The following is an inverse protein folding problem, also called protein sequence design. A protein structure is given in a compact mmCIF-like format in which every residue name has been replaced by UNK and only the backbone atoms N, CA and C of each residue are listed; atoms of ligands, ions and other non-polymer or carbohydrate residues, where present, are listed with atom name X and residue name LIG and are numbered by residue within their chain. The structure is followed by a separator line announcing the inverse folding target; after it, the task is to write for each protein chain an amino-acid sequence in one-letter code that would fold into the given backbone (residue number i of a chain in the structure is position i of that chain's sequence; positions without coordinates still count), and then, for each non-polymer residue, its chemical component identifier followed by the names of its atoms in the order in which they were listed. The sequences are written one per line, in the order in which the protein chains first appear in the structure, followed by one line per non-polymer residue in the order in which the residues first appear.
data_IF_190683969021
#
_entry.id   IF_190683969021
#
_cell.length_a   1.000
_cell.length_b   1.000
_cell.length_c   1.000
_cell.angle_alpha   90.00
_cell.angle_beta   90.00
_cell.angle_gamma   90.00
#
_symmetry.space_group_name_H-M   'P 1'
#
loop_
_entity.id
_entity.type
_entity.pdbx_description
1 polymer ?
#
# COMPACT_ATOMS: atom_id res chain seq x y z
N UNK A 1 -28.17 -21.91 38.85
CA UNK A 1 -27.90 -21.15 37.56
C UNK A 1 -28.53 -20.26 37.89
N UNK A 2 -28.47 -19.26 37.88
CA UNK A 2 -28.94 -17.67 37.56
C UNK A 2 -28.82 -17.40 35.92
N UNK A 3 -29.76 -16.81 35.41
CA UNK A 3 -29.89 -16.86 34.09
C UNK A 3 -29.56 -15.05 34.02
N UNK A 4 -28.40 -14.68 32.97
CA UNK A 4 -28.46 -13.25 33.00
C UNK A 4 -29.26 -12.80 31.96
N UNK A 5 -28.93 -11.50 33.04
CA UNK A 5 -30.57 -10.31 32.64
C UNK A 5 -30.55 -10.12 31.40
N UNK A 6 -29.88 -10.20 30.25
CA UNK A 6 -29.50 -9.98 28.85
C UNK A 6 -28.97 -10.70 28.34
N UNK A 7 -29.49 -12.29 27.80
CA UNK A 7 -28.50 -12.89 27.21
C UNK A 7 -28.30 -12.73 25.90
N UNK A 8 -28.61 -11.65 25.02
CA UNK A 8 -27.85 -11.29 23.84
C UNK A 8 -27.39 -9.99 23.75
N UNK A 9 -26.93 -8.94 25.11
CA UNK A 9 -25.96 -8.00 25.38
C UNK A 9 -24.63 -8.44 24.73
N UNK A 10 -24.63 -9.37 23.10
CA UNK A 10 -23.12 -8.89 22.65
C UNK A 10 -22.99 -7.90 21.68
N UNK A 11 -21.84 -7.16 22.85
CA UNK A 11 -21.42 -5.93 21.66
C UNK A 11 -20.75 -6.03 20.51
N UNK A 12 -21.45 -5.80 19.40
CA UNK A 12 -20.97 -6.09 18.32
C UNK A 12 -20.08 -5.15 18.23
N UNK A 13 -18.68 -6.54 18.22
CA UNK A 13 -17.51 -5.45 17.85
C UNK A 13 -17.73 -4.52 16.50
N UNK A 14 -17.49 -3.31 16.37
CA UNK A 14 -17.62 -2.55 15.09
C UNK A 14 -16.03 -2.52 15.04
N UNK A 15 -15.61 -3.42 13.87
CA UNK A 15 -14.22 -3.37 13.44
C UNK A 15 -14.08 -2.26 12.64
N UNK A 16 -13.66 -0.86 13.12
CA UNK A 16 -12.96 0.22 12.24
C UNK A 16 -12.09 -0.41 11.21
N UNK A 17 -13.20 -0.98 10.01
CA UNK A 17 -11.85 -1.03 9.02
C UNK A 17 -11.47 0.51 8.11
N UNK A 18 -9.81 0.66 8.78
CA UNK A 18 -9.07 1.87 8.45
C UNK A 18 -9.59 2.11 6.70
N UNK A 19 -9.80 2.88 6.05
CA UNK A 19 -9.88 3.02 4.79
C UNK A 19 -8.64 3.05 4.19
N UNK A 20 -8.24 2.29 3.15
CA UNK A 20 -7.18 1.60 2.39
C UNK A 20 -6.26 3.24 2.36
N UNK A 21 -5.24 3.68 2.90
CA UNK A 21 -4.62 4.99 2.16
C UNK A 21 -4.02 4.67 1.39
N UNK A 22 -4.13 5.64 0.35
CA UNK A 22 -3.35 5.29 -1.11
C UNK A 22 -2.40 7.05 -1.27
N UNK A 23 -1.40 6.69 -1.81
CA UNK A 23 0.23 7.50 -2.16
C UNK A 23 0.04 7.73 -3.73
N UNK A 24 -0.44 9.16 -4.14
CA UNK A 24 -0.47 9.53 -5.45
C UNK A 24 1.21 9.67 -6.11
N UNK A 25 1.30 8.55 -7.36
CA UNK A 25 2.67 9.16 -8.23
C UNK A 25 2.23 9.26 -9.31
N UNK A 26 2.07 11.03 -9.12
CA UNK A 26 1.86 11.36 -11.04
C UNK A 26 0.30 10.92 -10.84
N UNK A 27 -0.14 10.29 -12.23
CA UNK A 27 -1.29 9.51 -12.79
C UNK A 27 -1.52 8.20 -12.11
N UNK A 28 -0.78 7.85 -11.46
CA UNK A 28 -0.77 6.52 -10.67
C UNK A 28 -1.31 6.61 -9.32
N UNK A 29 -1.88 6.08 -8.28
CA UNK A 29 -2.16 5.90 -6.79
C UNK A 29 -1.36 4.31 -6.50
N UNK A 30 -0.47 4.31 -5.71
CA UNK A 30 -0.19 3.13 -5.03
C UNK A 30 -0.86 2.75 -3.18
N UNK A 31 -1.47 2.00 -3.25
CA UNK A 31 -1.54 1.70 -1.46
C UNK A 31 -0.61 1.78 -0.77
N UNK A 32 -0.57 2.18 0.23
CA UNK A 32 0.85 2.70 1.40
C UNK A 32 1.25 1.24 1.57
N UNK A 33 0.52 0.30 1.94
CA UNK A 33 1.06 -1.17 2.10
C UNK A 33 2.13 -1.78 0.97
N UNK A 34 2.11 -1.01 -0.32
CA UNK A 34 2.78 -1.43 -1.31
C UNK A 34 4.15 -0.96 -1.35
N UNK A 35 3.93 0.09 -0.03
CA UNK A 35 5.34 0.77 -0.72
C UNK A 35 6.84 -0.07 -0.06
N UNK A 36 6.57 -0.82 1.46
CA UNK A 36 7.11 -1.66 1.66
C UNK A 36 7.98 -2.83 0.69
N UNK A 37 6.94 -2.98 -0.07
CA UNK A 37 7.46 -3.76 -1.21
C UNK A 37 8.47 -3.04 -2.48
N UNK A 38 8.94 -1.96 -2.03
CA UNK A 38 9.64 -1.43 -3.34
C UNK A 38 11.21 -1.87 -3.22
N UNK A 39 11.29 -2.79 -4.49
CA UNK A 39 12.52 -2.93 -3.92
C UNK A 39 13.47 -2.26 -4.83
N UNK A 40 13.42 -1.87 -6.04
CA UNK A 40 14.05 -0.89 -6.77
C UNK A 40 13.21 0.35 -7.52
N UNK A 41 13.83 1.22 -7.84
CA UNK A 41 13.64 2.62 -8.97
C UNK A 41 14.74 2.95 -9.37
N UNK A 42 13.86 2.75 -10.73
CA UNK A 42 15.04 2.75 -12.04
C UNK A 42 14.36 4.23 -12.83
N UNK A 43 15.10 4.67 -13.59
CA UNK A 43 14.56 6.07 -14.38
C UNK A 43 14.41 5.29 -15.59
N UNK A 44 13.67 5.20 -16.40
CA UNK A 44 13.05 4.53 -17.58
C UNK A 44 12.98 5.46 -19.07
N UNK A 45 13.24 6.51 -18.55
CA UNK A 45 13.44 7.52 -19.96
C UNK A 45 12.16 8.65 -20.04
N UNK A 46 12.39 9.76 -20.52
CA UNK A 46 11.06 10.39 -21.22
C UNK A 46 10.60 11.15 -19.84
N UNK A 47 11.32 11.29 -18.55
CA UNK A 47 10.63 11.66 -17.52
C UNK A 47 9.60 10.48 -17.07
N UNK A 48 10.05 9.49 -16.60
CA UNK A 48 9.41 8.31 -16.45
C UNK A 48 9.84 7.34 -15.90
N UNK A 49 9.47 6.93 -14.28
CA UNK A 49 10.10 6.35 -13.45
C UNK A 49 9.32 4.88 -13.04
N UNK A 50 10.33 3.85 -13.39
CA UNK A 50 10.29 2.57 -13.14
C UNK A 50 9.94 1.99 -11.96
N UNK A 51 9.29 1.64 -11.37
CA UNK A 51 9.14 0.88 -9.93
C UNK A 51 9.09 -0.65 -9.78
N UNK A 52 10.31 -1.12 -9.00
CA UNK A 52 9.98 -2.78 -8.93
C UNK A 52 9.52 -3.32 -7.85
N UNK A 53 8.68 -3.80 -7.18
CA UNK A 53 7.59 -4.06 -6.74
C UNK A 53 7.98 -5.97 -6.10
N UNK A 54 8.47 -6.40 -4.94
CA UNK A 54 8.61 -7.60 -4.85
C UNK A 54 7.62 -7.87 -3.61
N UNK A 55 5.99 -8.89 -4.18
CA UNK A 55 5.08 -8.62 -3.41
C UNK A 55 5.36 -10.07 -2.67
N UNK A 56 5.35 -10.23 -1.59
CA UNK A 56 5.73 -11.53 -1.03
C UNK A 56 4.27 -12.33 -1.20
N UNK A 57 4.70 -13.75 -2.56
CA UNK A 57 2.81 -14.66 -2.24
C UNK A 57 3.45 -15.93 -1.29
N UNK A 58 2.37 -16.42 -0.62
CA UNK A 58 2.95 -17.61 0.13
C UNK A 58 4.36 -18.32 -0.20
N UNK A 59 4.28 -18.71 -1.22
CA UNK A 59 5.64 -19.47 -1.80
C UNK A 59 7.27 -18.89 -2.35
N UNK A 60 6.56 -17.99 -3.25
CA UNK A 60 7.52 -17.41 -4.45
C UNK A 60 7.10 -15.96 -4.10
N UNK A 61 8.13 -14.88 -5.07
CA UNK A 61 8.11 -13.56 -5.08
C UNK A 61 7.56 -12.76 -6.16
N UNK A 62 6.44 -12.07 -6.57
CA UNK A 62 5.88 -11.84 -7.44
C UNK A 62 6.79 -10.27 -8.03
N UNK A 63 7.38 -10.23 -8.59
CA UNK A 63 7.76 -9.04 -9.30
C UNK A 63 6.87 -8.12 -10.24
N UNK A 64 6.35 -7.29 -10.12
CA UNK A 64 5.55 -6.50 -10.50
C UNK A 64 6.29 -4.94 -11.09
N UNK A 65 6.35 -4.68 -12.34
CA UNK A 65 6.95 -3.31 -13.15
C UNK A 65 5.92 -2.24 -12.83
N UNK A 66 5.81 -1.06 -12.58
CA UNK A 66 4.96 -0.06 -12.58
C UNK A 66 6.14 0.97 -13.10
N UNK A 67 5.15 1.73 -14.35
CA UNK A 67 5.81 2.97 -15.19
C UNK A 67 4.79 4.21 -14.53
N UNK A 68 5.31 4.79 -13.66
CA UNK A 68 5.03 6.60 -13.58
C UNK A 68 5.49 7.55 -14.12
N UNK A 69 4.65 8.41 -14.77
CA UNK A 69 4.88 9.53 -15.38
C UNK A 69 5.35 10.63 -14.93
N UNK A 70 6.27 10.48 -13.84
CA UNK A 70 7.09 11.37 -12.78
C UNK A 70 8.31 11.12 -13.22
N UNK A 71 9.26 12.31 -13.23
CA UNK A 71 10.74 12.39 -12.85
C UNK A 71 11.23 11.51 -10.87
N UNK A 72 12.29 10.73 -11.63
CA UNK A 72 12.68 9.96 -10.10
C UNK A 72 12.87 10.46 -9.08
N UNK A 73 13.22 12.08 -8.78
CA UNK A 73 13.51 13.49 -7.56
C UNK A 73 12.58 13.05 -7.40
N UNK A 74 11.48 13.62 -7.96
CA UNK A 74 9.92 13.62 -7.43
C UNK A 74 9.31 12.42 -6.82
N UNK A 75 9.41 11.34 -7.27
CA UNK A 75 8.87 9.93 -6.19
C UNK A 75 9.96 9.83 -5.40
N UNK A 76 10.85 9.63 -5.89
CA UNK A 76 11.55 9.67 -4.30
C UNK A 76 11.29 10.38 -3.24
N UNK A 77 10.92 12.09 -3.37
CA UNK A 77 10.94 12.87 -2.41
C UNK A 77 9.45 12.34 -2.03
N UNK A 78 8.12 12.09 -3.00
CA UNK A 78 7.33 11.72 -2.27
C UNK A 78 7.12 10.49 -1.37
N UNK A 79 7.79 9.46 -2.13
CA UNK A 79 7.89 7.84 -0.97
C UNK A 79 8.04 8.68 0.37
N UNK A 80 9.56 9.77 0.29
CA UNK A 80 10.09 9.53 1.94
C UNK A 80 9.25 10.69 2.92
N UNK A 81 8.38 11.19 2.44
CA UNK A 81 7.42 12.04 3.12
C UNK A 81 6.64 10.76 3.66
N UNK A 82 6.26 9.99 3.41
CA UNK A 82 5.28 8.43 3.93
C UNK A 82 6.32 7.53 4.92
N UNK A 83 7.49 7.80 4.74
CA UNK A 83 8.15 7.03 6.11
C UNK A 83 7.82 6.82 7.21
#
# INVERSE_FOLDING_TARGET
MKPKKYPYSGKTKIVRKELPRFIKLGKIALKSELIEHIEAIAFAGNYQTRLVLKIPRFFNREEKVIMVQLNIDNVVKILNQYK
#
